data_IF_817129673649
#
_entry.id   IF_817129673649
#
_cell.length_a   1.000
_cell.length_b   1.000
_cell.length_c   1.000
_cell.angle_alpha   90.00
_cell.angle_beta   90.00
_cell.angle_gamma   90.00
#
_symmetry.space_group_name_H-M   'P 1'
#
loop_
_entity.id
_entity.type
_entity.pdbx_description
1 polymer ?
#
# COMPACT_ATOMS: atom_id res chain seq x y z
N UNK A 1 -19.67 7.31 5.28
CA UNK A 1 -19.19 6.24 3.94
C UNK A 1 -17.54 7.50 3.99
N UNK A 2 -16.83 6.53 4.21
CA UNK A 2 -15.67 6.89 4.11
C UNK A 2 -14.77 6.16 2.59
N UNK A 3 -14.46 6.86 1.96
CA UNK A 3 -13.94 6.82 0.65
C UNK A 3 -12.03 6.10 0.60
N UNK A 4 -11.59 4.89 1.14
CA UNK A 4 -9.91 4.56 0.57
C UNK A 4 -9.61 4.19 -0.75
N UNK A 5 -10.96 4.70 -1.86
CA UNK A 5 -10.44 4.49 -2.94
C UNK A 5 -8.71 5.36 -3.43
N UNK A 6 -7.83 4.73 -3.94
CA UNK A 6 -6.88 5.29 -4.53
C UNK A 6 -5.39 5.53 -3.30
N UNK A 7 -5.90 4.99 -2.07
CA UNK A 7 -5.55 4.68 -1.03
C UNK A 7 -4.04 3.71 -1.00
N UNK A 8 -2.93 4.29 -0.69
CA UNK A 8 -2.11 2.82 -0.64
C UNK A 8 -1.99 3.02 0.88
N UNK A 9 -1.71 0.95 1.04
CA UNK A 9 -2.07 0.59 2.55
C UNK A 9 -1.39 -0.68 2.98
N UNK A 10 -0.58 -0.43 3.61
CA UNK A 10 0.36 -1.95 4.29
C UNK A 10 -0.54 -2.80 5.00
N UNK A 11 -0.10 -3.90 5.00
CA UNK A 11 -0.41 -5.27 5.75
C UNK A 11 -0.36 -5.67 6.62
N UNK A 12 -0.76 -4.98 7.78
CA UNK A 12 0.05 -5.41 9.26
C UNK A 12 -0.27 -6.92 9.68
N UNK A 13 -1.53 -7.66 9.27
CA UNK A 13 -1.60 -9.23 9.69
C UNK A 13 -1.76 -10.09 8.67
N UNK A 14 -1.67 -11.34 8.67
CA UNK A 14 -1.97 -12.76 7.89
C UNK A 14 -0.90 -12.65 6.91
N UNK A 15 -1.13 -13.48 6.26
CA UNK A 15 -0.01 -14.06 4.91
C UNK A 15 0.38 -12.86 4.24
N UNK A 16 0.02 -12.02 4.37
CA UNK A 16 0.29 -11.00 3.73
C UNK A 16 1.30 -9.79 3.97
N UNK A 17 1.25 -10.12 5.67
CA UNK A 17 2.13 -9.33 6.23
C UNK A 17 3.12 -8.50 5.60
N UNK A 18 3.97 -6.97 5.92
CA UNK A 18 4.41 -6.51 5.20
C UNK A 18 4.66 -5.85 3.86
N UNK A 19 3.55 -5.98 3.40
CA UNK A 19 3.19 -6.19 1.99
C UNK A 19 2.15 -4.86 1.86
N UNK A 20 2.50 -3.89 0.64
CA UNK A 20 1.94 -2.44 0.14
C UNK A 20 0.51 -3.02 -0.73
N UNK A 21 -0.09 -2.90 -0.94
CA UNK A 21 -1.36 -2.99 -1.47
C UNK A 21 -1.91 -1.72 -1.81
N UNK A 22 -2.67 -1.55 -3.13
CA UNK A 22 -3.61 -0.64 -3.67
C UNK A 22 -5.07 -0.64 -3.45
N UNK A 23 -5.76 -0.11 -2.48
CA UNK A 23 -7.17 -0.16 -2.21
C UNK A 23 -7.86 0.39 -3.53
N UNK A 24 -8.76 -0.71 -4.34
CA UNK A 24 -9.81 -0.25 -5.41
C UNK A 24 -10.97 0.32 -4.98
N UNK A 25 -11.84 -0.45 -4.03
CA UNK A 25 -12.91 0.29 -3.63
C UNK A 25 -13.20 -0.32 -2.17
N UNK A 26 -13.78 0.93 -1.68
CA UNK A 26 -14.64 0.55 -0.37
C UNK A 26 -15.51 -0.52 -0.33
N UNK A 27 -16.15 -1.41 -0.09
CA UNK A 27 -17.50 -2.05 0.16
C UNK A 27 -18.01 -2.05 1.16
N UNK A 28 -17.46 -2.03 2.59
CA UNK A 28 -18.24 -1.47 3.82
C UNK A 28 -17.56 -0.71 4.69
N UNK A 29 -18.21 -0.11 5.61
CA UNK A 29 -17.40 0.54 6.86
C UNK A 29 -16.04 -0.40 7.44
N UNK A 30 -16.11 -1.65 7.33
CA UNK A 30 -14.57 -2.33 7.53
C UNK A 30 -14.56 -3.07 6.41
N UNK A 31 -14.70 -3.11 5.13
CA UNK A 31 -14.30 -3.90 4.57
C UNK A 31 -13.73 -3.50 3.25
N UNK A 32 -12.32 -3.63 2.51
CA UNK A 32 -11.94 -2.93 1.71
C UNK A 32 -11.47 -4.15 0.56
N UNK A 33 -11.45 -3.54 -0.54
CA UNK A 33 -10.86 -4.25 -1.68
C UNK A 33 -9.69 -3.71 -2.21
N UNK A 34 -8.61 -4.51 -2.23
CA UNK A 34 -7.61 -4.32 -2.31
C UNK A 34 -6.99 -4.87 -3.43
N UNK A 35 -5.38 -4.39 -4.11
CA UNK A 35 -4.61 -5.18 -5.10
C UNK A 35 -3.44 -4.97 -5.18
N UNK A 36 -2.59 -5.51 -5.51
CA UNK A 36 -0.84 -5.25 -5.96
C UNK A 36 -0.47 -5.24 -7.29
N UNK A 37 -1.64 -6.17 -8.20
CA UNK A 37 -1.42 -6.45 -9.53
C UNK A 37 -0.20 -7.66 -9.58
N UNK A 38 0.60 -8.18 -8.87
CA UNK A 38 1.41 -9.04 -9.07
C UNK A 38 0.85 -10.35 -7.88
N UNK A 39 0.31 -10.38 -6.78
CA UNK A 39 -0.20 -11.46 -6.58
C UNK A 39 -1.67 -11.74 -6.26
N UNK A 40 -2.20 -10.31 -6.14
CA UNK A 40 -3.69 -10.25 -5.75
C UNK A 40 -4.09 -8.90 -7.51
N UNK A 41 -4.62 -9.80 -8.58
CA UNK A 41 -4.53 -8.77 -9.74
C UNK A 41 -5.94 -7.86 -9.58
N UNK A 42 -5.95 -7.16 -9.79
CA UNK A 42 -6.99 -6.31 -10.24
C UNK A 42 -8.80 -7.13 -10.33
N UNK A 43 -8.61 -8.24 -11.26
CA UNK A 43 -9.97 -8.88 -11.34
C UNK A 43 -10.01 -9.82 -10.31
N UNK A 44 -9.13 -10.14 -9.20
CA UNK A 44 -9.13 -10.64 -7.78
C UNK A 44 -8.23 -10.26 -7.05
N UNK A 45 -8.86 -8.67 -6.37
CA UNK A 45 -9.05 -8.22 -5.11
C UNK A 45 -9.10 -9.17 -4.02
N UNK A 46 -8.10 -8.93 -3.02
CA UNK A 46 -8.78 -9.21 -1.87
C UNK A 46 -9.53 -8.60 -0.96
N UNK A 47 -10.75 -9.37 -0.38
CA UNK A 47 -10.97 -8.67 0.70
C UNK A 47 -10.40 -8.32 2.20
N UNK A 48 -10.44 -7.21 2.79
CA UNK A 48 -9.51 -7.39 4.12
C UNK A 48 -10.58 -6.31 5.10
N UNK A 49 -10.74 -6.55 6.15
CA UNK A 49 -10.46 -5.51 6.95
C UNK A 49 -9.57 -4.24 6.97
N UNK A 50 -10.45 -3.75 7.45
CA UNK A 50 -9.68 -2.01 7.79
C UNK A 50 -8.49 -1.64 8.72
N UNK A 51 -9.22 -2.63 10.05
CA UNK A 51 -8.67 -3.06 11.55
C UNK A 51 -6.98 -3.91 11.27
N UNK A 52 -7.01 -3.98 10.31
CA UNK A 52 -5.67 -5.05 10.05
C UNK A 52 -4.72 -4.38 8.78
N UNK A 53 -5.03 -3.32 8.45
CA UNK A 53 -4.21 -2.69 7.45
C UNK A 53 -3.70 -1.29 8.08
N UNK A 54 -2.68 -0.43 7.93
CA UNK A 54 -2.03 0.54 8.04
C UNK A 54 -2.02 1.63 6.36
N UNK A 55 -2.64 2.79 6.68
CA UNK A 55 -2.90 3.48 6.03
C UNK A 55 -1.52 4.70 5.57
N UNK A 56 -0.88 4.34 4.81
CA UNK A 56 0.43 4.74 4.06
C UNK A 56 0.15 6.62 3.19
N UNK A 57 -0.52 6.25 2.61
CA UNK A 57 -0.87 7.81 1.60
C UNK A 57 -1.64 7.42 0.25
N UNK A 58 -1.65 8.07 -0.56
CA UNK A 58 -2.27 8.33 -1.77
C UNK A 58 -1.42 7.49 -2.85
N UNK A 59 -2.19 6.47 -3.35
CA UNK A 59 -1.09 5.44 -4.55
C UNK A 59 -1.57 6.64 -6.09
N UNK A 60 -1.81 7.40 -5.87
CA UNK A 60 -1.45 8.53 -7.07
C UNK A 60 -1.95 7.96 -8.64
N UNK A 61 -3.28 7.38 -8.37
CA UNK A 61 -3.62 6.66 -9.48
C UNK A 61 -4.68 7.39 -9.55
N UNK A 62 -5.59 8.37 -10.79
CA UNK A 62 -6.04 9.12 -11.06
C UNK A 62 -7.77 8.65 -11.08
N UNK A 63 -7.93 7.40 -12.12
CA UNK A 63 -9.09 6.42 -11.40
C UNK A 63 -8.63 4.83 -11.21
N UNK A 64 -9.41 4.77 -9.85
CA UNK A 64 -9.14 2.86 -9.67
C UNK A 64 -9.59 2.44 -10.26
N UNK A 65 -10.84 2.46 -11.51
CA UNK A 65 -11.58 1.95 -11.87
C UNK A 65 -10.98 1.36 -13.14
N UNK A 66 -10.08 2.31 -13.68
CA UNK A 66 -9.06 1.80 -15.09
C UNK A 66 -7.47 1.27 -14.55
N UNK A 67 -7.60 0.75 -12.94
CA UNK A 67 -6.32 0.89 -13.01
C UNK A 67 -5.73 -0.74 -13.27
N UNK A 68 -4.50 -0.56 -13.86
CA UNK A 68 -3.98 -1.71 -14.62
C UNK A 68 -2.74 -2.41 -13.35
N UNK A 69 -2.76 -4.02 -13.58
CA UNK A 69 -1.61 -4.24 -12.97
C UNK A 69 -0.27 -3.89 -12.77
N UNK A 70 -0.06 -3.07 -13.98
CA UNK A 70 1.18 -2.15 -14.22
C UNK A 70 1.05 -0.94 -13.27
N UNK A 71 -0.06 0.03 -13.38
CA UNK A 71 0.08 0.83 -12.57
C UNK A 71 0.10 0.79 -10.69
N UNK A 72 -0.50 -0.72 -10.70
CA UNK A 72 -0.57 -0.97 -9.28
C UNK A 72 1.11 -1.01 -8.93
N UNK A 73 1.67 -2.14 -10.02
CA UNK A 73 3.07 -2.22 -9.69
C UNK A 73 3.87 -1.38 -9.59
N UNK A 74 3.52 0.39 -10.37
CA UNK A 74 4.55 1.21 -10.43
C UNK A 74 4.13 2.10 -9.22
N UNK A 75 2.87 2.29 -8.64
CA UNK A 75 2.39 2.94 -7.05
C UNK A 75 3.51 2.04 -6.25
N UNK A 76 3.09 1.12 -6.25
CA UNK A 76 3.87 0.54 -4.91
C UNK A 76 6.02 0.30 -5.07
N UNK A 77 5.98 0.44 -6.44
CA UNK A 77 7.85 0.60 -6.53
C UNK A 77 7.48 2.24 -6.11
N UNK A 78 7.04 2.73 -6.90
CA UNK A 78 7.22 4.13 -6.39
C UNK A 78 7.39 4.77 -5.03
N UNK A 79 6.26 3.53 -3.91
CA UNK A 79 6.26 4.65 -2.90
C UNK A 79 7.52 3.77 -1.93
N UNK A 80 8.01 2.58 -2.38
CA UNK A 80 8.95 2.02 -2.07
C UNK A 80 10.19 2.57 -1.78
N UNK A 81 10.41 3.40 -3.54
CA UNK A 81 11.70 3.98 -3.95
C UNK A 81 11.82 4.96 -2.99
N UNK A 82 10.70 5.64 -2.45
CA UNK A 82 10.37 7.54 -1.67
C UNK A 82 11.51 6.86 -0.22
N UNK A 83 10.56 5.91 0.52
CA UNK A 83 10.95 5.00 1.60
C UNK A 83 12.81 4.94 1.81
N UNK A 84 12.94 4.25 0.51
CA UNK A 84 15.01 3.93 0.29
C UNK A 84 15.62 5.05 0.06
N UNK A 85 15.03 6.20 -0.56
CA UNK A 85 15.37 7.77 -0.82
C UNK A 85 15.54 8.36 0.74
N UNK A 86 14.47 8.48 1.80
CA UNK A 86 14.27 8.82 3.31
C UNK A 86 15.34 8.20 4.03
N UNK A 87 15.49 6.44 3.79
CA UNK A 87 15.99 6.04 4.78
C UNK A 87 17.66 6.18 4.32
N UNK A 88 18.36 6.77 3.52
CA UNK A 88 19.78 7.26 2.94
C UNK A 88 20.40 8.26 4.03
N UNK A 89 19.85 8.34 4.93
CA UNK A 89 19.92 10.18 5.41
C UNK A 89 19.67 9.79 6.86
N UNK A 90 19.71 8.83 7.52
CA UNK A 90 20.20 8.59 9.28
C UNK A 90 20.80 7.05 8.96
N UNK A 91 21.88 7.19 9.28
CA UNK A 91 23.31 6.66 9.51
C UNK A 91 23.36 7.75 10.22
N UNK A 92 22.50 7.45 11.82
CA UNK A 92 23.26 8.24 13.10
C UNK A 92 24.75 7.70 13.01
N UNK A 93 25.76 7.83 13.15
CA UNK A 93 26.82 7.65 13.61
C UNK A 93 26.71 7.51 15.20
N UNK A 94 26.46 6.40 15.74
CA UNK A 94 27.06 6.14 17.47
C UNK A 94 28.33 6.18 17.47
N UNK A 95 28.01 7.62 18.16
CA UNK A 95 29.37 8.16 18.97
C UNK A 95 30.00 6.46 19.80
N UNK A 96 31.24 6.30 19.15
CA UNK A 96 31.89 5.08 20.59
C UNK A 96 32.13 6.03 21.08
N UNK A 97 31.53 6.70 22.64
CA UNK A 97 32.40 7.31 23.54
C UNK A 97 33.45 6.65 24.17
N UNK A 98 34.14 7.22 24.30
CA UNK A 98 35.58 7.05 24.61
C UNK A 98 36.47 8.38 25.45
#
# INVERSE_FOLDING_TARGET
>A
MMDFSNTLVLSLAGKDKGRIFVVLKTVDENHILYADGRRRRVEKPKLKKIKHIRILGSAGIADVSKATNGMLRKATAAYLDTIQKSNQCTEQPADKEG
#
